data_IF_594710010397
#
_entry.id   IF_594710010397
#
_cell.length_a   1.000
_cell.length_b   1.000
_cell.length_c   1.000
_cell.angle_alpha   90.00
_cell.angle_beta   90.00
_cell.angle_gamma   90.00
#
_symmetry.space_group_name_H-M   'P 1'
#
loop_
_entity.id
_entity.type
_entity.pdbx_description
1 polymer ?
#
# COMPACT_ATOMS: atom_id res chain seq x y z
N UNK A 1 0.59 31.76 -9.83
CA UNK A 1 -0.65 31.22 -10.24
C UNK A 1 -1.33 30.51 -9.65
N UNK A 2 -2.70 30.71 -9.68
CA UNK A 2 -3.59 30.93 -9.06
C UNK A 2 -4.16 29.42 -8.33
N UNK A 3 -4.80 29.41 -7.14
CA UNK A 3 -5.56 28.22 -6.56
C UNK A 3 -6.07 27.17 -7.17
N UNK A 4 -6.62 27.78 -8.65
CA UNK A 4 -7.88 26.72 -9.31
C UNK A 4 -6.74 26.06 -10.13
N UNK A 5 -5.16 26.41 -10.80
CA UNK A 5 -4.43 25.39 -11.19
C UNK A 5 -3.97 24.28 -10.79
N UNK A 6 -3.66 24.62 -9.56
CA UNK A 6 -3.08 23.17 -8.12
C UNK A 6 -4.62 22.08 -8.34
N UNK A 7 -5.81 23.20 -7.97
CA UNK A 7 -7.25 22.21 -7.97
C UNK A 7 -7.07 21.20 -9.02
N UNK A 8 -7.40 21.90 -10.00
CA UNK A 8 -7.42 21.24 -11.60
C UNK A 8 -6.53 20.09 -11.90
N UNK A 9 -5.34 19.98 -11.40
CA UNK A 9 -3.89 19.06 -11.52
C UNK A 9 -4.36 17.64 -10.89
N UNK A 10 -4.86 17.91 -9.57
CA UNK A 10 -5.38 17.20 -8.53
C UNK A 10 -6.40 16.28 -8.97
N UNK A 11 -7.63 17.17 -9.63
CA UNK A 11 -8.83 16.03 -9.84
C UNK A 11 -8.13 15.46 -11.31
N UNK A 12 -6.75 15.73 -12.50
CA UNK A 12 -6.65 15.52 -13.32
C UNK A 12 -5.76 14.17 -12.59
N UNK A 13 -5.39 13.74 -11.98
CA UNK A 13 -4.76 12.54 -11.25
C UNK A 13 -5.59 11.77 -11.23
N UNK A 14 -6.53 12.32 -10.03
CA UNK A 14 -7.93 11.33 -9.57
C UNK A 14 -8.67 10.96 -10.72
N UNK A 15 -8.54 12.05 -12.06
CA UNK A 15 -9.51 11.20 -12.96
C UNK A 15 -8.85 10.19 -14.37
N UNK A 16 -7.16 10.50 -13.98
CA UNK A 16 -6.34 9.74 -14.94
C UNK A 16 -6.44 8.02 -14.04
N UNK A 17 -6.52 7.90 -12.76
CA UNK A 17 -6.66 7.03 -11.94
C UNK A 17 -7.91 5.73 -12.45
N UNK A 18 -9.01 6.99 -11.67
CA UNK A 18 -10.18 6.62 -12.37
C UNK A 18 -10.35 5.95 -13.86
N UNK A 19 -10.02 6.54 -14.85
CA UNK A 19 -9.88 6.15 -15.92
C UNK A 19 -9.37 5.67 -16.44
N UNK A 20 -8.45 4.98 -15.90
CA UNK A 20 -7.29 3.75 -16.23
C UNK A 20 -8.09 2.70 -15.04
N UNK A 21 -8.64 2.46 -14.15
CA UNK A 21 -9.40 1.39 -13.48
C UNK A 21 -10.30 1.40 -14.09
N UNK A 22 -11.12 2.51 -14.85
CA UNK A 22 -12.58 2.66 -15.33
C UNK A 22 -12.67 1.53 -16.77
N UNK A 23 -11.05 1.73 -17.46
CA UNK A 23 -11.06 1.08 -18.75
C UNK A 23 -10.78 -0.60 -18.41
N UNK A 24 -10.33 -0.75 -16.86
CA UNK A 24 -10.28 -2.06 -16.70
C UNK A 24 -11.73 -3.02 -16.18
N UNK A 25 -12.41 -2.08 -15.55
CA UNK A 25 -14.04 -2.51 -15.48
C UNK A 25 -14.85 -3.31 -16.23
N UNK A 26 -14.55 -2.70 -17.73
CA UNK A 26 -14.98 -3.28 -18.97
C UNK A 26 -14.31 -4.76 -19.58
N UNK A 27 -14.31 -5.39 -18.57
CA UNK A 27 -13.71 -6.90 -18.72
C UNK A 27 -13.48 -7.66 -18.02
N UNK A 28 -14.45 -8.06 -16.46
CA UNK A 28 -14.68 -8.93 -15.67
C UNK A 28 -15.72 -9.25 -15.28
N UNK A 29 -16.48 -10.07 -14.98
CA UNK A 29 -17.35 -10.59 -14.39
C UNK A 29 -17.27 -10.60 -12.93
N UNK A 30 -18.78 -10.41 -12.35
CA UNK A 30 -18.72 -10.45 -11.17
C UNK A 30 -18.35 -11.81 -10.76
N UNK A 31 -16.87 -11.99 -9.52
CA UNK A 31 -16.47 -12.84 -9.25
C UNK A 31 -17.05 -13.57 -7.77
N UNK A 32 -17.18 -14.53 -7.44
CA UNK A 32 -18.02 -15.34 -6.48
C UNK A 32 -17.74 -15.10 -5.42
N UNK A 33 -18.60 -15.05 -4.32
CA UNK A 33 -18.66 -15.02 -3.17
C UNK A 33 -17.55 -16.13 -2.65
N UNK A 34 -16.52 -16.01 -2.23
CA UNK A 34 -14.97 -16.58 -1.71
C UNK A 34 -15.19 -16.61 0.01
N UNK A 35 -15.55 -17.46 0.98
CA UNK A 35 -15.58 -17.38 2.23
C UNK A 35 -13.99 -17.66 2.28
N UNK A 36 -13.13 -16.71 3.03
CA UNK A 36 -12.41 -16.84 3.86
C UNK A 36 -10.72 -17.71 2.99
N UNK A 37 -10.15 -16.28 2.81
CA UNK A 37 -8.75 -16.59 2.58
C UNK A 37 -7.56 -17.38 2.39
N UNK A 38 -7.57 -18.61 2.27
CA UNK A 38 -7.24 -19.70 1.52
C UNK A 38 -6.33 -18.97 -0.07
N UNK A 39 -5.45 -18.62 -0.27
CA UNK A 39 -4.63 -18.02 -1.56
C UNK A 39 -5.07 -16.82 -2.39
N UNK A 40 -5.57 -16.06 -1.84
CA UNK A 40 -6.01 -14.66 -2.56
C UNK A 40 -4.82 -13.38 -2.23
N UNK A 41 -5.70 -12.40 -3.19
CA UNK A 41 -4.98 -10.78 -2.85
C UNK A 41 -5.99 -10.20 -1.64
N UNK A 42 -5.31 -10.13 -0.37
CA UNK A 42 -5.94 -9.05 0.60
C UNK A 42 -5.05 -8.18 0.86
N UNK A 43 -6.39 -7.07 0.79
CA UNK A 43 -5.46 -5.75 1.42
C UNK A 43 -5.81 -5.02 2.56
N UNK A 44 -5.06 -5.12 3.35
CA UNK A 44 -5.15 -4.39 5.19
C UNK A 44 -5.36 -2.87 5.32
N UNK A 45 -6.48 -2.07 5.26
CA UNK A 45 -6.56 -1.35 5.88
C UNK A 45 -6.52 -0.88 7.06
N UNK A 46 -6.30 0.32 7.86
CA UNK A 46 -6.68 1.14 9.18
C UNK A 46 -5.51 2.14 9.44
N UNK A 47 -5.99 2.80 10.65
CA UNK A 47 -5.64 4.06 11.23
C UNK A 47 -4.19 3.55 11.96
N UNK A 48 -3.16 4.45 11.75
CA UNK A 48 -2.22 4.36 13.20
C UNK A 48 -2.60 3.70 14.30
N UNK A 49 -1.94 3.26 14.56
CA UNK A 49 -2.20 1.73 15.95
C UNK A 49 -3.60 1.20 16.19
N UNK A 50 -4.31 1.44 15.12
CA UNK A 50 -5.16 0.28 14.65
C UNK A 50 -5.21 -1.37 14.99
N UNK A 51 -4.36 -1.59 15.00
CA UNK A 51 -3.90 -3.41 15.26
C UNK A 51 -3.55 -3.92 13.79
N UNK A 52 -3.65 -2.92 11.95
CA UNK A 52 -3.55 -3.52 10.93
C UNK A 52 -2.16 -4.71 10.81
N UNK A 53 -0.79 -3.95 11.69
CA UNK A 53 0.22 -5.12 11.12
C UNK A 53 0.21 -6.20 12.02
N UNK A 54 -0.60 -6.21 12.83
CA UNK A 54 -0.78 -7.45 13.90
C UNK A 54 -1.51 -8.72 13.05
N UNK A 55 -2.67 -8.39 12.57
CA UNK A 55 -4.15 -8.69 11.92
C UNK A 55 -3.25 -9.38 10.78
N UNK A 56 -2.47 -8.43 9.96
CA UNK A 56 -1.88 -9.02 9.01
C UNK A 56 -0.69 -9.88 8.59
N UNK A 57 -0.22 -10.12 10.24
CA UNK A 57 0.78 -11.09 10.10
C UNK A 57 0.24 -12.28 10.85
N UNK A 58 -0.68 -12.06 11.25
CA UNK A 58 -2.06 -12.88 11.59
C UNK A 58 -2.31 -13.88 10.68
N UNK A 59 -2.88 -13.14 9.79
CA UNK A 59 -2.81 -14.05 8.40
C UNK A 59 -2.47 -14.57 7.75
N UNK A 60 -0.99 -14.17 7.32
CA UNK A 60 0.58 -14.39 6.98
C UNK A 60 0.87 -15.82 7.95
N UNK A 61 0.50 -15.85 8.76
CA UNK A 61 0.98 -17.01 9.51
C UNK A 61 0.15 -18.32 9.37
N UNK A 62 -0.39 -18.03 8.43
CA UNK A 62 -1.65 -19.08 8.34
C UNK A 62 -0.72 -20.29 6.62
N UNK A 63 0.32 -19.69 6.69
CA UNK A 63 0.98 -20.02 5.45
C UNK A 63 2.45 -20.61 5.98
N UNK A 64 2.56 -21.93 5.70
CA UNK A 64 3.62 -22.70 6.00
C UNK A 64 5.47 -21.53 5.95
N UNK A 65 5.70 -20.87 4.50
CA UNK A 65 6.33 -19.94 4.36
C UNK A 65 5.84 -18.51 4.01
N UNK A 66 6.41 -17.57 4.44
CA UNK A 66 5.96 -16.43 3.92
C UNK A 66 7.40 -15.79 3.93
N UNK A 67 7.17 -14.45 2.64
CA UNK A 67 8.66 -13.30 2.32
C UNK A 67 7.86 -11.81 2.69
N UNK A 68 8.20 -11.84 3.68
CA UNK A 68 8.27 -10.37 4.45
C UNK A 68 8.58 -9.17 3.99
N UNK A 69 7.89 -8.44 3.08
CA UNK A 69 8.87 -7.26 2.22
C UNK A 69 8.29 -6.11 2.94
N UNK A 70 9.86 -5.67 3.92
CA UNK A 70 9.42 -4.12 4.92
C UNK A 70 10.03 -2.90 3.85
N UNK A 71 8.80 -2.28 3.52
CA UNK A 71 8.99 -1.51 2.24
C UNK A 71 9.51 -0.14 3.25
N UNK A 72 9.65 0.10 4.39
CA UNK A 72 10.15 0.89 5.30
C UNK A 72 11.66 1.95 5.00
N UNK A 73 11.75 2.87 5.75
CA UNK A 73 13.40 2.98 6.11
C UNK A 73 14.18 2.32 6.76
N UNK A 74 15.11 2.11 6.59
CA UNK A 74 16.12 1.57 7.40
C UNK A 74 16.10 2.34 8.14
N UNK A 75 16.52 1.86 9.97
CA UNK A 75 16.68 2.41 11.10
C UNK A 75 18.16 3.12 11.23
N UNK A 76 17.75 4.20 11.60
CA UNK A 76 19.04 5.22 11.72
C UNK A 76 19.02 5.67 13.51
N UNK A 77 19.96 6.28 13.82
CA UNK A 77 20.32 6.90 14.90
C UNK A 77 19.62 8.48 15.39
N UNK A 78 19.39 9.00 14.46
CA UNK A 78 19.06 10.47 13.92
C UNK A 78 17.18 10.11 14.57
N UNK A 79 16.52 8.95 14.34
CA UNK A 79 15.03 8.55 14.75
C UNK A 79 14.73 7.48 15.69
N UNK A 80 14.98 7.25 16.93
CA UNK A 80 15.13 6.47 18.16
C UNK A 80 14.06 5.65 18.07
N UNK A 81 12.69 6.64 17.66
CA UNK A 81 11.09 5.85 17.99
C UNK A 81 11.24 5.32 16.50
N UNK A 82 11.40 5.69 15.35
CA UNK A 82 11.41 4.86 14.08
C UNK A 82 12.36 3.56 14.42
N UNK A 83 13.34 3.49 14.72
CA UNK A 83 14.31 2.26 15.04
C UNK A 83 13.43 1.57 16.19
N UNK A 84 12.80 1.99 17.37
CA UNK A 84 12.10 1.06 18.33
C UNK A 84 11.51 0.33 17.44
N UNK A 85 10.19 0.80 16.81
CA UNK A 85 9.52 0.51 16.26
C UNK A 85 9.51 -0.45 15.01
N UNK A 86 10.72 -0.46 14.15
CA UNK A 86 11.32 -1.43 13.41
C UNK A 86 12.02 -3.19 14.29
N UNK A 87 12.19 -2.18 15.40
CA UNK A 87 12.67 -3.40 16.69
C UNK A 87 11.62 -4.52 16.78
N UNK A 88 10.57 -3.42 17.47
CA UNK A 88 9.51 -4.11 17.92
C UNK A 88 8.98 -5.23 16.42
N UNK A 89 8.64 -4.89 15.24
CA UNK A 89 8.16 -5.36 14.05
C UNK A 89 8.95 -6.83 13.48
N UNK A 90 10.47 -6.60 13.40
CA UNK A 90 11.67 -7.83 13.24
C UNK A 90 11.14 -8.53 14.69
N UNK A 91 11.02 -8.24 15.69
CA UNK A 91 11.34 -9.21 17.25
C UNK A 91 9.22 -9.97 17.03
N UNK A 92 8.32 -9.75 16.35
CA UNK A 92 7.08 -10.46 16.21
C UNK A 92 7.05 -11.47 15.01
N UNK A 93 8.02 -10.90 13.72
CA UNK A 93 7.88 -11.98 12.99
C UNK A 93 8.76 -13.55 13.21
N UNK A 94 7.79 -14.66 12.70
CA UNK A 94 8.94 -16.00 13.22
C UNK A 94 10.30 -16.21 12.37
N UNK A 95 10.74 -16.80 13.49
CA UNK A 95 12.17 -16.73 12.71
C UNK A 95 12.72 -17.78 10.99
N UNK A 96 11.29 -18.52 10.79
CA UNK A 96 10.92 -19.51 9.25
C UNK A 96 10.20 -18.11 8.32
N UNK A 97 10.47 -17.37 8.25
CA UNK A 97 9.99 -16.20 7.66
C UNK A 97 11.40 -15.18 6.57
N UNK A 98 11.66 -15.18 5.82
CA UNK A 98 12.07 -14.67 4.65
C UNK A 98 11.83 -13.21 4.80
N UNK A 99 12.94 -12.09 5.47
CA UNK A 99 12.49 -10.63 5.00
C UNK A 99 12.98 -10.35 3.79
N UNK A 100 12.03 -9.81 3.27
CA UNK A 100 13.07 -8.70 2.45
C UNK A 100 13.24 -7.17 2.66
N UNK A 101 14.11 -6.52 3.11
CA UNK A 101 14.09 -4.94 3.09
C UNK A 101 14.75 -4.36 1.47
N UNK A 102 13.41 -3.80 0.95
CA UNK A 102 13.71 -3.23 0.04
C UNK A 102 12.86 -1.59 -0.60
N UNK A 103 13.58 -0.99 -1.10
CA UNK A 103 12.98 0.69 -1.59
C UNK A 103 11.90 -0.53 -2.89
N UNK A 104 12.34 -1.27 -3.93
CA UNK A 104 12.02 -1.71 -4.66
C UNK A 104 10.89 -2.55 -4.59
N UNK A 105 9.77 -2.59 -3.70
CA UNK A 105 8.56 -3.50 -3.51
C UNK A 105 7.95 -4.01 -4.70
N UNK A 106 8.19 -3.36 -5.53
CA UNK A 106 6.88 -3.94 -7.18
C UNK A 106 8.19 -5.28 -7.34
N UNK A 107 9.51 -4.87 -7.50
CA UNK A 107 10.02 -6.28 -8.09
C UNK A 107 10.43 -7.50 -7.01
N UNK A 108 10.54 -7.24 -6.16
CA UNK A 108 9.59 -7.70 -4.51
C UNK A 108 8.80 -9.19 -5.35
N UNK A 109 7.70 -8.11 -5.22
CA UNK A 109 6.39 -9.35 -5.15
C UNK A 109 6.86 -9.78 -6.81
N UNK A 110 7.09 -9.05 -7.95
CA UNK A 110 7.31 -10.19 -9.02
C UNK A 110 8.31 -11.05 -8.74
N UNK A 111 9.07 -10.93 -8.06
CA UNK A 111 10.17 -11.93 -7.99
C UNK A 111 9.44 -12.90 -7.22
N UNK A 112 8.41 -12.87 -6.19
CA UNK A 112 8.05 -13.96 -4.91
C UNK A 112 7.38 -15.64 -5.90
N UNK A 113 8.07 -16.14 -4.57
CA UNK A 113 7.82 -17.78 -4.96
C UNK A 113 7.31 -18.15 -4.06
N UNK A 114 7.04 -17.17 -2.71
CA UNK A 114 6.10 -17.73 -1.55
C UNK A 114 5.21 -16.53 -1.30
N UNK A 115 4.05 -17.02 -0.39
CA UNK A 115 2.76 -15.86 0.27
C UNK A 115 4.12 -14.84 0.68
N UNK A 116 3.47 -13.50 0.35
CA UNK A 116 4.20 -12.28 0.56
C UNK A 116 3.13 -11.62 1.59
N UNK A 117 3.78 -10.84 2.53
CA UNK A 117 3.05 -10.06 3.10
C UNK A 117 4.13 -8.62 3.19
N UNK A 118 3.16 -7.33 2.54
CA UNK A 118 4.20 -5.72 2.77
C UNK A 118 3.46 -5.18 3.71
N UNK A 119 4.43 -4.51 4.11
CA UNK A 119 4.14 -3.88 5.38
C UNK A 119 5.03 -2.60 5.31
N UNK A 120 5.03 -1.57 5.25
CA UNK A 120 3.59 -0.74 4.22
C UNK A 120 3.91 -0.22 3.24
N UNK A 121 2.43 -0.29 2.59
CA UNK A 121 2.34 0.47 0.72
C UNK A 121 2.11 2.20 1.96
N UNK A 122 1.99 2.70 2.60
CA UNK A 122 2.48 4.02 3.33
C UNK A 122 3.96 3.73 3.33
N UNK A 123 4.63 3.55 3.53
CA UNK A 123 5.90 3.63 3.86
C UNK A 123 7.09 3.64 2.39
N UNK A 124 6.36 2.65 1.28
CA UNK A 124 6.84 2.52 0.54
C UNK A 124 6.59 3.77 -0.77
N UNK A 125 5.28 4.40 -0.38
CA UNK A 125 4.64 5.47 -1.28
C UNK A 125 5.65 6.78 -0.53
N UNK A 126 5.93 6.86 0.31
CA UNK A 126 6.62 8.06 1.27
C UNK A 126 7.94 8.24 0.58
N UNK A 127 8.84 6.44 0.33
CA UNK A 127 9.84 6.65 -0.54
C UNK A 127 9.60 6.78 -2.22
N UNK A 128 8.80 6.41 -2.72
CA UNK A 128 8.36 7.08 -3.98
C UNK A 128 8.12 8.27 -4.50
N UNK A 129 6.93 9.04 -3.51
CA UNK A 129 6.78 10.70 -3.71
C UNK A 129 8.56 11.41 -3.38
N UNK A 130 9.43 10.65 -2.69
CA UNK A 130 10.80 11.40 -2.40
C UNK A 130 11.74 10.94 -3.71
N UNK A 131 11.64 9.97 -4.24
CA UNK A 131 12.27 9.58 -5.15
C UNK A 131 11.90 10.23 -6.60
N UNK A 132 10.77 10.55 -6.40
CA UNK A 132 10.00 11.26 -7.78
C UNK A 132 10.31 12.65 -7.63
N UNK A 133 10.76 13.25 -6.94
CA UNK A 133 10.67 14.62 -6.29
C UNK A 133 9.03 15.97 -6.00
N UNK A 134 8.19 14.73 -5.45
CA UNK A 134 7.07 15.28 -5.41
C UNK A 134 6.60 16.27 -4.50
N UNK A 135 7.33 16.29 -2.97
CA UNK A 135 7.30 16.73 -2.21
C UNK A 135 7.95 18.15 -2.62
N UNK A 136 9.05 18.82 -3.62
CA UNK A 136 9.16 19.70 -3.97
C UNK A 136 8.35 20.73 -5.00
N UNK A 137 7.35 19.18 -5.98
CA UNK A 137 6.63 19.37 -6.89
C UNK A 137 7.51 19.55 -8.17
N UNK A 138 8.51 19.00 -8.62
CA UNK A 138 9.69 19.27 -9.23
C UNK A 138 8.86 18.76 -10.52
N UNK A 139 9.16 19.22 -12.24
CA UNK A 139 8.73 19.06 -12.89
C UNK A 139 8.53 17.23 -13.15
N UNK A 140 7.52 16.82 -13.89
CA UNK A 140 7.28 15.78 -13.84
C UNK A 140 7.23 14.63 -12.82
N UNK A 141 7.30 15.26 -12.01
CA UNK A 141 6.78 14.24 -10.40
C UNK A 141 5.61 13.33 -10.69
N UNK A 142 4.39 14.12 -11.04
CA UNK A 142 2.82 13.34 -11.29
C UNK A 142 3.76 12.15 -12.13
N UNK A 143 4.09 12.21 -13.05
CA UNK A 143 4.17 11.13 -14.20
C UNK A 143 4.87 9.66 -13.50
N UNK A 144 5.91 10.21 -13.14
CA UNK A 144 7.13 9.57 -12.41
C UNK A 144 6.06 8.62 -10.92
N UNK A 145 5.65 9.04 -10.25
CA UNK A 145 4.67 8.41 -9.50
C UNK A 145 3.63 7.61 -10.34
N UNK A 146 3.16 8.33 -11.09
CA UNK A 146 1.88 7.42 -12.15
C UNK A 146 2.33 5.97 -12.43
N UNK A 147 3.93 5.84 -12.84
CA UNK A 147 4.80 4.89 -13.73
C UNK A 147 4.76 4.27 -12.54
N UNK A 148 5.29 4.53 -11.67
CA UNK A 148 5.55 3.83 -10.25
C UNK A 148 4.63 2.86 -9.56
N UNK A 149 3.39 3.57 -9.40
CA UNK A 149 2.12 3.51 -9.06
C UNK A 149 1.81 2.07 -9.75
N UNK A 150 1.44 2.61 -11.33
CA UNK A 150 1.05 1.85 -12.21
C UNK A 150 1.47 0.47 -12.03
N UNK A 151 3.38 0.34 -12.35
CA UNK A 151 3.74 -0.53 -12.42
C UNK A 151 4.11 -1.08 -10.91
N UNK A 152 3.12 -1.14 -9.76
CA UNK A 152 2.96 -2.18 -8.70
C UNK A 152 1.50 -2.44 -8.77
N UNK A 153 0.78 -1.87 -9.10
CA UNK A 153 -0.94 -1.96 -9.58
C UNK A 153 -1.05 -3.14 -10.41
N UNK A 154 -0.16 -3.43 -11.66
CA UNK A 154 -0.02 -4.30 -12.14
C UNK A 154 0.52 -6.14 -11.48
N UNK A 155 1.83 -5.32 -11.20
CA UNK A 155 2.29 -6.34 -10.20
C UNK A 155 1.37 -7.19 -9.31
N UNK A 156 1.07 -6.58 -8.29
CA UNK A 156 -0.37 -6.76 -7.64
C UNK A 156 -1.75 -7.57 -8.20
N UNK A 157 -1.83 -7.04 -9.37
CA UNK A 157 -2.87 -7.84 -10.40
C UNK A 157 -2.13 -9.12 -10.89
N UNK A 158 -1.07 -9.34 -11.16
CA UNK A 158 -0.31 -10.27 -11.65
C UNK A 158 0.18 -11.52 -10.90
N UNK A 159 -0.16 -11.12 -8.56
CA UNK A 159 0.48 -11.81 -8.93
C UNK A 159 -0.08 -13.17 -8.35
N UNK A 160 1.65 -14.25 -8.71
CA UNK A 160 0.76 -15.91 -8.65
C UNK A 160 0.53 -16.64 -7.29
N UNK A 161 1.28 -15.92 -6.33
CA UNK A 161 1.31 -16.68 -4.90
C UNK A 161 0.14 -15.68 -3.86
N UNK A 162 -0.34 -16.27 -2.45
CA UNK A 162 -0.75 -14.89 -2.04
C UNK A 162 0.02 -14.04 -1.28
N UNK A 163 -0.55 -12.73 -1.61
CA UNK A 163 -0.31 -11.99 -1.06
C UNK A 163 -0.93 -10.92 -0.07
N UNK A 164 -0.40 -10.28 0.96
CA UNK A 164 -1.04 -9.15 1.96
C UNK A 164 -0.35 -8.17 1.53
N UNK A 165 -0.94 -7.25 1.62
CA UNK A 165 -0.85 -5.79 1.66
C UNK A 165 -1.32 -4.66 2.64
N UNK A 166 -0.83 -4.75 3.92
CA UNK A 166 -0.96 -3.73 4.78
C UNK A 166 -0.65 -2.06 4.02
N UNK A 167 -1.19 -1.17 4.19
CA UNK A 167 -2.02 0.30 3.99
C UNK A 167 -2.71 0.89 5.29
N UNK A 168 -2.58 2.50 5.31
CA UNK A 168 -2.87 3.11 6.31
C UNK A 168 -4.47 3.43 5.34
N UNK A 169 -4.98 4.07 6.42
CA UNK A 169 -6.00 4.78 5.66
C UNK A 169 -6.11 6.33 6.55
N UNK A 170 -6.05 7.28 5.74
CA UNK A 170 -5.50 8.72 6.37
C UNK A 170 -6.89 9.12 5.50
N UNK A 171 -7.60 9.12 4.75
CA UNK A 171 -8.72 9.90 4.48
C UNK A 171 -9.55 10.23 5.06
N UNK A 172 -10.01 9.37 6.09
CA UNK A 172 -11.18 9.88 6.95
C UNK A 172 -11.17 11.03 8.56
N UNK A 173 -10.23 11.64 7.92
CA UNK A 173 -9.63 13.29 8.68
C UNK A 173 -9.93 14.54 8.17
N UNK A 174 -9.42 15.20 8.68
CA UNK A 174 -9.25 16.63 8.43
C UNK A 174 -8.48 16.98 7.11
N UNK A 175 -8.57 17.71 5.73
CA UNK A 175 -7.70 18.35 4.88
C UNK A 175 -6.66 18.35 5.78
N UNK A 176 -5.58 17.82 5.18
CA UNK A 176 -4.18 18.49 5.62
C UNK A 176 -3.52 19.93 5.10
N UNK A 177 -2.95 20.86 6.37
CA UNK A 177 -2.79 21.86 6.19
C UNK A 177 -1.15 21.86 4.64
N UNK A 178 -0.95 20.96 5.13
CA UNK A 178 0.56 20.98 4.33
C UNK A 178 0.55 20.52 3.00
N UNK A 179 1.02 21.19 2.03
CA UNK A 179 0.98 20.33 0.66
C UNK A 179 0.83 19.31 0.42
N UNK A 180 2.67 18.66 1.02
CA UNK A 180 3.26 17.08 1.58
C UNK A 180 2.18 16.28 1.68
N UNK A 181 1.02 16.80 2.44
CA UNK A 181 0.22 16.01 4.00
C UNK A 181 -0.69 15.99 2.82
N UNK A 182 -1.16 16.37 1.96
CA UNK A 182 -2.51 16.34 0.79
C UNK A 182 -1.76 15.75 -0.22
N UNK A 183 -0.65 15.91 -0.92
CA UNK A 183 -0.53 14.83 -1.58
C UNK A 183 -0.11 13.09 -1.16
N UNK A 184 0.67 13.41 -0.05
CA UNK A 184 0.25 11.59 0.51
C UNK A 184 -1.08 11.43 0.34
N UNK A 185 -1.83 11.72 1.10
CA UNK A 185 -3.28 11.32 1.56
C UNK A 185 -3.93 11.38 0.13
N UNK A 186 -3.98 12.03 -1.00
CA UNK A 186 -4.29 11.42 -2.03
C UNK A 186 -3.96 10.79 -2.97
N UNK A 187 -2.32 10.54 -3.43
CA UNK A 187 -1.53 9.29 -3.97
C UNK A 187 -2.34 8.33 -2.96
N UNK A 188 -1.89 8.39 -1.44
CA UNK A 188 -2.16 7.09 -1.08
C UNK A 188 -4.07 6.38 -1.35
N UNK A 189 -4.74 7.48 -1.71
CA UNK A 189 -5.50 6.54 -1.67
C UNK A 189 -6.03 6.59 -3.07
N UNK A 190 -5.58 6.67 -4.04
CA UNK A 190 -5.53 6.34 -5.68
C UNK A 190 -4.92 5.46 -5.58
N UNK A 191 -3.64 4.98 -4.68
CA UNK A 191 -3.14 3.03 -4.84
C UNK A 191 -3.94 2.34 -3.91
N UNK A 192 -4.47 2.56 -3.26
CA UNK A 192 -5.31 2.07 -2.04
C UNK A 192 -6.60 1.21 -2.60
N UNK A 193 -7.03 2.21 -3.52
CA UNK A 193 -8.41 1.69 -4.23
C UNK A 193 -7.69 1.12 -5.55
N UNK A 194 -6.31 1.25 -6.07
CA UNK A 194 -5.99 0.23 -7.37
C UNK A 194 -5.70 -0.76 -6.82
N UNK A 195 -5.16 -1.00 -5.76
CA UNK A 195 -5.05 -2.30 -5.13
C UNK A 195 -6.25 -3.15 -4.42
N UNK A 196 -7.09 -2.70 -3.54
CA UNK A 196 -8.54 -2.80 -3.65
C UNK A 196 -9.31 -3.28 -4.95
N UNK A 197 -9.33 -2.82 -5.81
CA UNK A 197 -10.02 -3.26 -6.82
C UNK A 197 -9.16 -4.53 -7.79
N UNK A 198 -7.77 -5.24 -7.57
CA UNK A 198 -7.68 -6.33 -7.72
C UNK A 198 -7.04 -7.04 -6.35
N UNK A 199 -7.95 -7.12 -5.34
CA UNK A 199 -7.94 -7.91 -4.04
C UNK A 199 -9.15 -8.79 -4.19
N UNK A 200 -8.57 -9.65 -3.67
CA UNK A 200 -9.82 -10.87 -3.59
C UNK A 200 -10.51 -10.59 -2.40
N UNK A 201 -10.09 -9.92 -0.90
CA UNK A 201 -10.29 -9.31 -0.12
C UNK A 201 -10.10 -8.56 0.46
N UNK A 202 -10.81 -7.35 1.08
CA UNK A 202 -10.14 -5.90 1.78
C UNK A 202 -10.91 -5.77 3.11
N UNK A 203 -9.85 -5.29 3.79
CA UNK A 203 -10.18 -5.03 5.27
C UNK A 203 -9.77 -4.16 5.58
N UNK A 204 -10.43 -3.56 6.56
CA UNK A 204 -10.51 -2.14 7.60
C UNK A 204 -10.48 -2.41 8.88
N UNK A 205 -9.20 -2.31 9.22
CA UNK A 205 -8.87 -2.71 11.07
C UNK A 205 -9.40 -1.07 11.75
N UNK A 206 -10.08 -0.92 12.95
CA UNK A 206 -10.69 0.26 13.84
C UNK A 206 -10.38 -0.88 14.79
N UNK A 207 -9.65 0.31 15.71
CA UNK A 207 -9.29 -0.20 17.49
C UNK A 207 -9.07 -2.34 18.04
N UNK A 208 -8.27 -2.54 16.89
CA UNK A 208 -8.18 -4.26 16.23
C UNK A 208 -9.06 -4.65 16.38
N UNK A 209 -10.36 -4.64 15.57
CA UNK A 209 -11.27 -5.28 15.15
C UNK A 209 -11.08 -5.39 13.85
N UNK A 210 -12.33 -6.16 12.95
CA UNK A 210 -12.35 -6.47 11.44
C UNK A 210 -13.49 -5.82 11.27
N UNK A 211 -13.22 -4.87 9.73
CA UNK A 211 -14.70 -4.65 9.12
C UNK A 211 -14.13 -5.33 7.61
N UNK A 212 -14.87 -6.15 6.99
CA UNK A 212 -15.34 -6.50 6.25
C UNK A 212 -15.32 -5.63 5.20
N UNK A 213 -14.48 -5.03 3.54
CA UNK A 213 -15.21 -4.13 2.97
C UNK A 213 -16.03 -4.68 1.58
N UNK A 214 -17.04 -4.91 0.90
CA UNK A 214 -18.02 -5.74 -0.23
C UNK A 214 -17.38 -4.66 -1.31
#
# INVERSE_FOLDING_TARGET
MTNDAKRRLAESAARRLEAAASALRGRGQPTKRVNDVDGGKTLVLGGVRSGKSRYAEELAGRYPAVTYIAAGMPPSDDDPEWSARVAAHRARRPSHWTTVETGDVTAALRDADSPVLIDCLGTWLTRVLDESGAWEQRDGWQQRVDERLGAFADAWRQAAVPAIAVSNEVGSGVVPASASGRIFRDVLGALNTAVATHSDAVRLIVAGRVLTLE
#
